data_IF_626891936748
#
_entry.id   IF_626891936748
#
_cell.length_a   1.000
_cell.length_b   1.000
_cell.length_c   1.000
_cell.angle_alpha   90.00
_cell.angle_beta   90.00
_cell.angle_gamma   90.00
#
_symmetry.space_group_name_H-M   'P 1'
#
loop_
_entity.id
_entity.type
_entity.pdbx_description
1 polymer ?
#
# COMPACT_ATOMS: atom_id res chain seq x y z
N UNK A 1 -42.88 -34.67 39.44
CA UNK A 1 -42.16 -34.72 38.05
C UNK A 1 -40.93 -34.85 37.72
N UNK A 2 -40.54 -35.90 37.38
CA UNK A 2 -38.51 -36.32 37.05
C UNK A 2 -38.20 -35.28 36.57
N UNK A 3 -37.16 -34.80 37.70
CA UNK A 3 -36.09 -33.76 37.62
C UNK A 3 -35.50 -33.49 35.65
N UNK A 4 -35.54 -34.68 35.18
CA UNK A 4 -35.61 -34.61 33.57
C UNK A 4 -35.90 -33.94 32.70
N UNK A 5 -37.32 -34.35 33.15
CA UNK A 5 -38.97 -33.39 32.50
C UNK A 5 -38.73 -32.34 32.30
N UNK A 6 -38.07 -31.59 33.38
CA UNK A 6 -37.83 -30.19 33.72
C UNK A 6 -36.89 -29.37 32.81
N UNK A 7 -36.05 -30.43 32.44
CA UNK A 7 -34.74 -29.92 31.98
C UNK A 7 -35.06 -29.82 30.39
N UNK A 8 -35.60 -31.08 30.37
CA UNK A 8 -36.11 -30.69 28.55
C UNK A 8 -37.26 -29.90 28.43
N UNK A 9 -38.35 -29.87 29.10
CA UNK A 9 -39.21 -28.57 28.91
C UNK A 9 -38.33 -27.49 29.09
N UNK A 10 -37.38 -27.16 29.47
CA UNK A 10 -36.56 -26.09 29.84
C UNK A 10 -35.79 -25.75 28.50
N UNK A 11 -34.87 -26.54 27.94
CA UNK A 11 -34.46 -26.30 27.01
C UNK A 11 -35.24 -26.49 25.35
N UNK A 12 -36.63 -26.93 25.21
CA UNK A 12 -37.34 -26.58 24.52
C UNK A 12 -37.82 -25.45 24.61
N UNK A 13 -38.52 -24.61 25.99
CA UNK A 13 -38.85 -23.12 26.00
C UNK A 13 -37.58 -22.63 25.09
N UNK A 14 -36.10 -22.41 25.45
CA UNK A 14 -34.60 -21.69 25.23
C UNK A 14 -34.55 -22.17 23.87
N UNK A 15 -34.63 -22.87 23.08
CA UNK A 15 -34.94 -23.30 21.59
C UNK A 15 -35.85 -22.65 20.87
N UNK A 16 -37.01 -22.85 21.62
CA UNK A 16 -37.99 -22.07 20.86
C UNK A 16 -37.96 -20.29 21.18
N UNK A 17 -37.62 -19.78 21.88
CA UNK A 17 -37.20 -18.39 22.05
C UNK A 17 -35.97 -18.15 21.19
N UNK A 18 -34.78 -19.00 20.98
CA UNK A 18 -33.56 -19.00 19.93
C UNK A 18 -34.16 -18.69 18.96
N UNK A 19 -35.00 -20.03 18.28
CA UNK A 19 -35.46 -19.82 16.72
C UNK A 19 -36.68 -18.49 16.17
N UNK A 20 -37.09 -18.29 17.50
CA UNK A 20 -37.95 -16.76 17.68
C UNK A 20 -37.11 -15.89 17.15
N UNK A 21 -36.35 -15.47 17.76
CA UNK A 21 -35.59 -14.32 17.50
C UNK A 21 -34.08 -14.35 16.50
N UNK A 22 -33.87 -15.29 16.16
CA UNK A 22 -33.79 -15.77 14.62
C UNK A 22 -34.58 -15.47 13.59
N UNK A 23 -35.49 -15.94 13.57
CA UNK A 23 -36.75 -15.29 12.76
C UNK A 23 -37.25 -14.11 12.63
N UNK A 24 -37.82 -13.86 13.63
CA UNK A 24 -38.06 -11.98 13.84
C UNK A 24 -37.01 -11.50 13.27
N UNK A 25 -35.31 -11.60 13.67
CA UNK A 25 -34.66 -11.05 13.63
C UNK A 25 -33.76 -10.71 11.99
N UNK A 26 -34.39 -11.80 11.40
CA UNK A 26 -34.09 -12.15 9.95
C UNK A 26 -34.62 -11.60 9.29
N UNK A 27 -36.24 -11.40 9.21
CA UNK A 27 -37.43 -10.61 8.86
C UNK A 27 -37.70 -8.96 9.24
N UNK A 28 -37.05 -8.37 10.18
CA UNK A 28 -36.71 -6.88 10.25
C UNK A 28 -35.55 -6.37 9.72
N UNK A 29 -34.54 -7.52 9.66
CA UNK A 29 -33.25 -7.00 8.74
C UNK A 29 -33.49 -6.68 7.21
N UNK A 30 -34.25 -7.83 6.70
CA UNK A 30 -35.31 -7.55 5.54
C UNK A 30 -35.58 -6.20 5.17
N UNK A 31 -36.88 -6.31 6.16
CA UNK A 31 -37.67 -5.10 5.78
C UNK A 31 -37.11 -3.83 6.19
N UNK A 32 -35.66 -3.74 6.99
CA UNK A 32 -35.06 -2.43 6.60
C UNK A 32 -34.11 -2.38 5.48
N UNK A 33 -33.69 -3.76 5.11
CA UNK A 33 -32.95 -3.37 4.24
C UNK A 33 -33.78 -2.46 2.60
N UNK A 34 -35.11 -2.69 2.97
CA UNK A 34 -35.95 -2.91 1.03
C UNK A 34 -36.26 -1.55 1.42
N UNK A 35 -36.41 -0.78 2.97
CA UNK A 35 -36.81 0.83 3.13
C UNK A 35 -35.93 1.96 2.32
N UNK A 36 -36.35 3.00 1.75
CA UNK A 36 -35.54 3.58 0.61
C UNK A 36 -35.08 5.38 2.07
N UNK A 37 -33.82 5.70 1.56
CA UNK A 37 -32.59 6.56 1.54
C UNK A 37 -33.84 7.77 1.77
N UNK A 38 -33.76 8.54 2.97
CA UNK A 38 -34.67 9.50 2.87
C UNK A 38 -34.07 11.05 2.58
N UNK A 39 -33.04 10.99 3.05
CA UNK A 39 -32.15 12.33 3.22
C UNK A 39 -31.06 11.95 3.75
N UNK A 40 -30.16 13.11 3.19
CA UNK A 40 -28.51 13.19 3.71
C UNK A 40 -28.64 14.55 4.78
N UNK A 41 -28.05 14.02 5.85
CA UNK A 41 -27.32 14.80 6.88
C UNK A 41 -26.16 14.30 7.24
N UNK A 42 -25.39 16.06 7.12
CA UNK A 42 -24.16 16.19 7.26
C UNK A 42 -23.79 16.66 8.08
N UNK A 43 -22.60 16.39 8.98
CA UNK A 43 -21.90 16.80 10.43
C UNK A 43 -20.71 16.98 10.19
N UNK A 44 -20.41 18.17 10.26
CA UNK A 44 -18.62 18.02 10.28
C UNK A 44 -18.23 18.27 12.20
N UNK A 45 -17.74 17.46 12.85
CA UNK A 45 -17.61 17.31 14.24
C UNK A 45 -16.70 18.16 14.70
N UNK A 46 -15.64 18.32 14.23
CA UNK A 46 -14.62 19.26 14.71
C UNK A 46 -14.41 20.65 14.21
N UNK A 47 -15.53 20.97 13.96
CA UNK A 47 -15.64 22.81 13.60
C UNK A 47 -15.36 23.62 14.45
N UNK A 48 -14.46 23.64 14.99
CA UNK A 48 -14.17 25.30 15.55
C UNK A 48 -14.16 26.46 14.43
N UNK A 49 -15.12 27.07 14.82
CA UNK A 49 -15.31 28.34 14.02
C UNK A 49 -14.03 29.47 13.66
N UNK A 50 -12.71 28.89 13.65
CA UNK A 50 -11.40 29.08 12.57
C UNK A 50 -11.02 28.29 11.96
N UNK A 51 -10.96 26.62 11.85
CA UNK A 51 -10.43 25.45 11.58
C UNK A 51 -12.17 25.40 10.54
N UNK A 52 -12.13 26.50 8.96
CA UNK A 52 -13.42 25.60 8.62
C UNK A 52 -12.70 25.30 6.84
N UNK A 53 -12.12 23.61 7.30
CA UNK A 53 -11.64 23.61 5.68
C UNK A 53 -12.47 23.12 5.12
N UNK A 54 -13.33 22.13 5.75
CA UNK A 54 -14.55 20.99 4.98
C UNK A 54 -15.90 21.50 5.40
N UNK A 55 -16.79 22.28 4.77
CA UNK A 55 -18.29 22.24 5.34
C UNK A 55 -19.01 21.59 4.69
N UNK A 56 -20.20 21.47 5.42
CA UNK A 56 -21.00 20.55 4.74
C UNK A 56 -21.48 20.43 3.06
N UNK A 57 -21.57 21.71 2.68
CA UNK A 57 -22.21 22.08 1.32
C UNK A 57 -20.93 21.56 0.68
N UNK A 58 -20.10 21.20 0.71
CA UNK A 58 -18.67 20.19 0.03
C UNK A 58 -18.94 19.13 0.37
N UNK A 59 -19.19 18.66 1.06
CA UNK A 59 -18.63 17.00 1.76
C UNK A 59 -20.63 16.76 0.56
N UNK A 60 -21.78 17.55 0.60
CA UNK A 60 -22.96 17.40 -0.17
C UNK A 60 -21.99 17.27 -1.42
N UNK A 61 -21.37 18.42 -1.97
CA UNK A 61 -21.14 18.61 -3.45
C UNK A 61 -19.98 17.61 -3.63
N UNK A 62 -18.87 16.65 -3.25
CA UNK A 62 -18.47 15.68 -3.25
C UNK A 62 -19.89 14.17 -3.20
N UNK A 63 -20.45 14.57 -2.82
CA UNK A 63 -21.56 12.97 -2.74
C UNK A 63 -21.75 12.84 -4.19
N UNK A 64 -22.69 14.33 -4.62
CA UNK A 64 -23.41 14.69 -5.57
C UNK A 64 -22.79 14.33 -6.73
N UNK A 65 -21.47 14.38 -7.00
CA UNK A 65 -20.47 13.98 -7.79
C UNK A 65 -19.79 13.20 -8.22
N UNK A 66 -20.22 12.17 -7.15
CA UNK A 66 -19.94 10.97 -7.00
C UNK A 66 -20.21 9.98 -7.73
N UNK A 67 -21.38 10.20 -8.38
CA UNK A 67 -22.90 9.60 -9.49
C UNK A 67 -23.61 8.39 -8.22
N UNK A 68 -23.28 8.22 -7.36
CA UNK A 68 -23.32 7.28 -6.19
C UNK A 68 -25.27 7.90 -5.72
N UNK A 69 -25.54 6.76 -6.07
CA UNK A 69 -27.19 7.42 -6.20
C UNK A 69 -27.55 6.86 -4.76
N UNK A 70 -27.59 7.76 -3.76
CA UNK A 70 -28.35 7.67 -2.23
C UNK A 70 -29.66 7.81 -1.93
N UNK A 71 -29.62 8.74 -2.26
CA UNK A 71 -31.41 9.33 -1.99
C UNK A 71 -32.61 8.56 -2.82
N UNK A 72 -33.21 7.94 -2.03
CA UNK A 72 -34.29 7.39 -2.81
C UNK A 72 -33.96 5.66 -2.94
N UNK A 73 -32.46 5.20 -2.95
CA UNK A 73 -32.21 3.45 -2.78
C UNK A 73 -32.45 3.57 -1.77
N UNK A 74 -32.71 1.82 -1.81
CA UNK A 74 -33.07 1.20 -1.16
C UNK A 74 -31.69 1.22 0.20
N UNK A 75 -31.53 0.94 1.56
CA UNK A 75 -30.64 0.85 2.44
C UNK A 75 -30.08 -0.07 2.31
N UNK A 76 -30.19 -1.07 1.68
CA UNK A 76 -29.29 -2.75 1.46
C UNK A 76 -28.58 -2.34 0.22
N UNK A 77 -28.85 -1.70 -0.62
CA UNK A 77 -27.95 -1.50 -1.39
C UNK A 77 -27.17 -0.16 -1.92
N UNK A 78 -27.35 0.73 -0.99
CA UNK A 78 -26.80 1.74 -0.73
C UNK A 78 -24.74 1.16 -0.39
N UNK A 79 -23.88 1.63 -0.73
CA UNK A 79 -22.70 1.30 -0.43
C UNK A 79 -21.85 2.32 0.51
N UNK A 80 -22.32 1.83 1.99
CA UNK A 80 -21.91 2.95 2.38
C UNK A 80 -20.24 2.89 2.87
N UNK A 81 -19.54 2.12 2.98
CA UNK A 81 -18.02 2.12 2.57
C UNK A 81 -17.52 2.34 1.57
N UNK A 82 -18.21 2.52 0.63
CA UNK A 82 -17.57 3.24 -0.60
C UNK A 82 -18.02 4.50 -0.75
N UNK A 83 -18.76 5.15 0.25
CA UNK A 83 -19.23 6.80 0.14
C UNK A 83 -17.82 7.43 1.58
N UNK A 84 -17.94 6.52 2.82
CA UNK A 84 -17.26 6.51 3.41
C UNK A 84 -15.36 7.04 3.06
N UNK A 85 -14.94 6.03 2.10
CA UNK A 85 -14.02 5.63 0.95
C UNK A 85 -13.35 7.12 0.42
N UNK A 86 -15.18 7.69 -0.42
CA UNK A 86 -15.04 8.78 -1.47
C UNK A 86 -14.48 10.17 -0.60
N UNK A 87 -15.21 9.86 0.50
CA UNK A 87 -15.08 10.83 1.28
C UNK A 87 -13.57 11.22 2.02
N UNK A 88 -13.30 10.13 2.63
CA UNK A 88 -12.21 10.07 3.12
C UNK A 88 -10.96 10.33 2.17
N UNK A 89 -10.64 10.15 0.42
CA UNK A 89 -9.91 10.37 -0.22
C UNK A 89 -9.47 11.71 -0.26
N UNK A 90 -10.46 12.39 0.22
CA UNK A 90 -9.86 14.15 0.17
C UNK A 90 -8.95 14.27 1.57
N UNK A 91 -7.92 14.97 1.02
CA UNK A 91 -6.62 15.45 1.70
C UNK A 91 -7.06 15.98 3.35
N UNK A 92 -8.53 16.98 3.23
CA UNK A 92 -9.05 17.70 4.24
C UNK A 92 -9.58 16.98 5.40
N UNK A 93 -9.91 15.74 5.18
CA UNK A 93 -10.89 14.75 5.69
C UNK A 93 -9.89 13.65 6.62
N UNK A 94 -10.00 13.68 7.97
CA UNK A 94 -9.20 13.00 8.88
C UNK A 94 -10.09 11.42 9.07
N UNK A 95 -11.07 11.47 9.40
CA UNK A 95 -11.92 10.20 9.03
C UNK A 95 -13.24 10.86 8.49
N UNK A 96 -14.34 9.82 7.98
CA UNK A 96 -15.62 9.71 7.66
C UNK A 96 -16.33 8.50 8.18
N UNK A 97 -17.42 8.40 8.66
CA UNK A 97 -18.15 7.72 9.58
C UNK A 97 -19.48 7.77 8.24
N UNK A 98 -20.15 7.05 7.48
CA UNK A 98 -21.95 6.82 7.21
C UNK A 98 -22.43 5.74 7.86
N UNK A 99 -23.15 6.45 8.28
CA UNK A 99 -24.37 5.01 8.90
C UNK A 99 -26.07 5.51 8.63
N UNK A 100 -26.75 5.21 8.57
CA UNK A 100 -28.36 4.87 8.01
C UNK A 100 -28.98 4.79 9.60
N UNK A 101 -30.48 6.16 9.99
CA UNK A 101 -30.83 5.39 10.76
C UNK A 101 -32.07 4.82 11.09
N UNK A 102 -32.84 4.48 11.79
CA UNK A 102 -33.97 3.39 11.80
C UNK A 102 -35.19 4.71 10.62
N UNK A 103 -35.06 5.80 10.55
CA UNK A 103 -35.72 6.27 9.69
C UNK A 103 -35.39 6.55 8.21
N UNK A 104 -34.33 5.99 7.73
CA UNK A 104 -33.83 6.16 6.49
C UNK A 104 -33.26 7.33 6.32
N UNK A 105 -32.85 7.72 7.20
CA UNK A 105 -31.86 9.46 7.42
C UNK A 105 -30.52 8.40 7.22
N UNK A 106 -29.72 9.35 6.01
CA UNK A 106 -28.15 8.60 6.09
C UNK A 106 -27.62 9.87 6.65
N UNK A 107 -26.99 9.16 7.69
CA UNK A 107 -25.72 10.45 8.56
C UNK A 107 -24.12 10.35 7.90
N UNK A 108 -23.74 11.76 7.71
CA UNK A 108 -22.34 11.68 7.10
C UNK A 108 -21.90 12.24 8.38
N UNK A 109 -20.95 11.73 9.23
CA UNK A 109 -20.12 12.72 10.21
C UNK A 109 -18.57 12.41 9.67
N UNK A 110 -17.96 13.85 9.51
CA UNK A 110 -16.80 13.84 8.66
C UNK A 110 -16.12 14.69 9.90
N UNK A 111 -14.87 14.03 10.34
CA UNK A 111 -13.95 14.67 11.19
C UNK A 111 -12.80 14.88 10.14
N UNK A 112 -12.51 16.64 9.91
CA UNK A 112 -11.41 17.60 8.87
C UNK A 112 -10.20 17.37 9.91
N UNK A 113 -9.00 17.78 9.18
CA UNK A 113 -7.63 17.65 9.44
C UNK A 113 -7.44 18.61 9.87
N UNK A 114 -6.33 18.81 11.09
CA UNK A 114 -5.92 20.32 11.69
C UNK A 114 -4.75 20.19 11.06
N UNK A 115 -4.26 21.22 10.62
CA UNK A 115 -3.33 21.91 10.01
C UNK A 115 -2.79 22.00 11.17
N UNK A 116 -1.02 22.12 11.39
CA UNK A 116 0.17 22.29 12.94
C UNK A 116 0.53 23.67 12.02
N UNK A 117 0.93 23.56 10.60
CA UNK A 117 1.69 24.63 10.14
C UNK A 117 1.31 24.50 8.59
N UNK A 118 2.21 25.05 7.79
CA UNK A 118 1.92 25.19 6.49
C UNK A 118 3.23 25.60 5.08
N UNK A 119 3.70 24.76 5.02
CA UNK A 119 4.98 24.73 3.99
C UNK A 119 4.92 25.64 2.65
N UNK A 120 5.18 27.11 2.77
CA UNK A 120 5.55 27.56 1.51
C UNK A 120 6.59 27.64 1.22
N UNK A 121 7.50 26.93 0.30
CA UNK A 121 8.77 26.85 0.06
C UNK A 121 8.52 26.60 -1.47
N UNK A 122 9.97 26.66 -2.01
CA UNK A 122 9.63 26.43 -3.64
C UNK A 122 8.99 25.56 -4.39
N UNK A 123 7.80 25.61 -4.77
CA UNK A 123 6.43 24.86 -5.67
C UNK A 123 5.72 24.36 -4.46
N UNK A 124 6.15 24.39 -3.46
CA UNK A 124 5.38 23.39 -2.42
C UNK A 124 4.00 24.54 -1.70
N UNK A 125 2.72 24.33 -1.57
CA UNK A 125 1.83 24.79 -0.83
C UNK A 125 1.06 23.89 -0.36
N UNK A 126 1.54 23.41 0.93
CA UNK A 126 0.84 22.28 1.40
C UNK A 126 0.50 22.46 2.88
N UNK A 127 -0.28 22.11 4.00
CA UNK A 127 -0.74 22.07 5.05
C UNK A 127 0.21 20.80 5.64
N UNK A 128 0.59 20.83 6.62
CA UNK A 128 1.20 19.53 7.72
C UNK A 128 0.33 19.67 8.89
N UNK A 129 -0.24 18.15 9.33
CA UNK A 129 -0.30 17.93 10.43
C UNK A 129 0.47 17.73 11.73
N UNK A 130 0.00 17.49 13.12
CA UNK A 130 1.26 16.70 13.88
C UNK A 130 1.56 15.64 13.75
N UNK A 131 0.43 14.82 13.03
CA UNK A 131 1.36 13.43 12.47
C UNK A 131 1.88 13.08 11.53
N UNK A 132 2.58 14.35 10.57
CA UNK A 132 3.20 14.36 9.54
C UNK A 132 2.13 14.39 8.33
N UNK A 133 1.12 14.39 8.47
CA UNK A 133 0.23 14.05 6.89
C UNK A 133 0.15 15.31 6.76
N UNK A 134 0.46 15.48 4.81
CA UNK A 134 0.68 16.53 3.72
C UNK A 134 -0.83 16.34 3.20
N UNK A 135 -0.82 17.89 3.03
CA UNK A 135 -1.89 17.92 1.82
C UNK A 135 -2.47 19.28 1.24
N UNK A 136 -2.93 19.54 0.36
CA UNK A 136 -2.47 20.78 -0.68
C UNK A 136 -3.54 21.83 0.00
N UNK A 137 -3.23 23.15 0.11
CA UNK A 137 -3.89 24.13 0.54
C UNK A 137 -5.02 24.81 -0.18
N UNK A 138 -6.33 24.21 0.33
CA UNK A 138 -7.67 24.76 -0.57
C UNK A 138 -7.50 26.39 -1.30
N UNK A 139 -7.98 26.31 -2.21
CA UNK A 139 -8.18 27.63 -2.77
C UNK A 139 -8.58 28.68 -2.32
N UNK A 140 -9.91 28.16 -1.27
CA UNK A 140 -10.94 29.13 -1.52
C UNK A 140 -11.07 29.32 0.19
N UNK A 141 -9.97 28.89 1.06
CA UNK A 141 -9.98 28.88 2.59
C UNK A 141 -8.65 28.23 2.70
N UNK A 142 -8.33 29.50 3.68
CA UNK A 142 -6.72 29.38 4.42
C UNK A 142 -7.42 29.34 5.86
N UNK A 143 -6.09 28.40 6.57
CA UNK A 143 -6.16 28.23 8.05
C UNK A 143 -5.03 29.23 8.61
N UNK A 144 -4.96 29.97 9.67
CA UNK A 144 -4.02 30.92 10.40
C UNK A 144 -3.28 29.76 11.09
N UNK A 145 -2.16 29.77 10.26
CA UNK A 145 -1.38 28.69 10.75
C UNK A 145 0.38 29.19 10.69
N UNK A 146 1.33 28.60 11.62
CA UNK A 146 3.10 29.22 11.17
C UNK A 146 3.39 28.63 10.03
N UNK A 147 3.91 29.62 9.06
CA UNK A 147 4.23 29.51 7.78
C UNK A 147 5.75 29.02 7.83
N UNK A 148 6.46 28.14 7.56
CA UNK A 148 7.50 27.75 7.56
C UNK A 148 8.14 28.28 5.16
N UNK A 149 9.01 28.97 5.66
CA UNK A 149 9.79 29.24 4.18
C UNK A 149 11.33 29.34 4.22
N UNK A 150 11.98 29.02 2.79
CA UNK A 150 12.92 28.50 2.24
C UNK A 150 13.59 28.32 1.57
N UNK A 151 14.91 27.71 1.74
CA UNK A 151 15.34 26.92 0.53
C UNK A 151 15.50 25.72 0.62
N UNK A 152 14.79 24.85 1.85
CA UNK A 152 14.83 23.59 1.98
C UNK A 152 13.90 22.96 0.81
N UNK A 153 14.42 21.63 0.21
CA UNK A 153 13.45 20.83 -0.77
C UNK A 153 13.34 19.68 0.30
N UNK A 154 11.70 19.17 0.49
CA UNK A 154 11.27 18.29 1.20
C UNK A 154 11.86 16.88 -0.42
N UNK A 155 11.57 15.48 0.52
CA UNK A 155 11.97 14.59 0.06
C UNK A 155 10.68 14.20 -0.91
N UNK A 156 9.59 14.76 -0.39
CA UNK A 156 8.55 14.19 -1.33
C UNK A 156 8.21 15.47 -2.63
N UNK A 157 7.26 14.71 -3.70
CA UNK A 157 7.17 15.73 -4.20
C UNK A 157 5.92 17.11 -4.07
N UNK A 158 6.24 18.06 -4.51
CA UNK A 158 4.76 19.22 -3.92
C UNK A 158 3.61 18.72 -4.47
N UNK A 159 2.78 17.65 -4.90
CA UNK A 159 1.75 17.01 -4.96
C UNK A 159 1.34 16.26 -4.34
N UNK A 160 2.33 15.67 -3.25
CA UNK A 160 2.26 14.40 -2.69
C UNK A 160 0.98 15.00 -1.44
N UNK A 161 0.12 13.82 -1.11
CA UNK A 161 -0.94 14.16 0.13
C UNK A 161 -0.69 12.40 0.67
N UNK A 162 -0.21 12.80 1.80
CA UNK A 162 0.16 11.52 2.84
C UNK A 162 1.40 11.44 3.42
N UNK A 163 0.87 11.07 4.62
CA UNK A 163 1.78 10.92 5.56
C UNK A 163 3.45 10.93 4.89
N UNK A 164 4.41 11.63 5.62
CA UNK A 164 6.10 12.00 4.80
C UNK A 164 6.82 10.46 5.30
N UNK A 165 6.39 10.02 6.50
CA UNK A 165 7.07 8.71 6.97
C UNK A 165 6.48 7.89 6.03
N UNK A 166 5.46 7.57 5.48
CA UNK A 166 4.36 6.33 4.07
C UNK A 166 5.52 6.59 3.28
N UNK A 167 5.75 7.64 2.76
CA UNK A 167 6.69 8.10 1.50
C UNK A 167 7.71 7.58 1.57
N UNK A 168 8.64 7.92 2.72
CA UNK A 168 9.89 7.30 2.71
C UNK A 168 10.31 5.72 2.93
N UNK A 169 9.51 5.49 3.76
CA UNK A 169 9.11 3.60 3.70
C UNK A 169 9.12 3.24 2.70
N UNK A 170 7.81 4.05 1.61
CA UNK A 170 8.15 2.89 0.20
C UNK A 170 9.03 3.85 -0.57
N UNK A 171 9.84 5.02 -0.64
CA UNK A 171 11.25 5.00 -1.75
C UNK A 171 12.22 3.95 -1.00
N UNK A 172 12.11 3.83 0.12
CA UNK A 172 13.42 2.83 0.65
C UNK A 172 12.97 1.16 0.41
N UNK A 173 11.64 1.05 0.46
CA UNK A 173 10.97 -0.58 0.05
C UNK A 173 11.37 -0.56 -1.50
N UNK A 174 11.28 0.47 -2.53
CA UNK A 174 11.45 0.48 -3.79
C UNK A 174 13.28 0.23 -4.18
N UNK A 175 13.98 1.11 -3.30
CA UNK A 175 15.43 0.60 -3.08
C UNK A 175 15.78 -0.61 -3.12
N UNK A 176 15.10 -1.44 -1.89
CA UNK A 176 15.84 -2.16 -1.69
C UNK A 176 15.53 -3.60 -2.42
N UNK A 177 13.90 -3.08 -3.16
CA UNK A 177 13.62 -4.58 -3.93
C UNK A 177 14.56 -4.34 -5.30
N UNK A 178 14.85 -2.69 -5.76
CA UNK A 178 15.73 -2.52 -6.66
C UNK A 178 17.09 -3.45 -6.66
N UNK A 179 17.88 -3.45 -5.12
CA UNK A 179 18.85 -4.08 -4.72
C UNK A 179 18.69 -5.63 -4.54
N UNK A 180 17.67 -6.41 -4.55
CA UNK A 180 17.50 -7.57 -4.43
C UNK A 180 17.19 -8.01 -6.37
N UNK A 181 16.96 -6.97 -6.97
CA UNK A 181 16.59 -7.35 -8.33
C UNK A 181 17.96 -7.67 -9.06
N UNK A 182 19.09 -6.73 -8.38
CA UNK A 182 20.42 -6.84 -8.98
C UNK A 182 21.11 -7.34 -9.15
N UNK A 183 21.06 -7.66 -7.24
CA UNK A 183 21.82 -9.18 -6.79
C UNK A 183 21.10 -10.67 -7.31
N UNK A 184 20.22 -10.46 -7.31
CA UNK A 184 19.77 -12.04 -8.75
C UNK A 184 20.35 -12.00 -10.04
N UNK A 185 20.28 -10.70 -10.44
CA UNK A 185 21.16 -10.59 -11.99
C UNK A 185 22.72 -10.99 -11.79
N UNK A 186 23.06 -10.35 -10.77
CA UNK A 186 24.92 -10.45 -10.10
C UNK A 186 24.95 -12.20 -10.11
N UNK A 187 24.17 -12.60 -9.12
CA UNK A 187 24.89 -14.22 -8.79
C UNK A 187 25.35 -14.96 -10.27
N UNK A 188 24.38 -15.37 -10.99
CA UNK A 188 24.37 -16.00 -12.19
C UNK A 188 26.11 -15.80 -13.08
N UNK A 189 26.58 -14.61 -13.04
CA UNK A 189 27.76 -13.47 -13.90
C UNK A 189 28.60 -14.61 -12.55
N UNK A 190 28.72 -14.07 -10.94
CA UNK A 190 29.39 -14.65 -9.98
C UNK A 190 29.74 -15.91 -9.89
N UNK A 191 28.66 -16.83 -10.55
CA UNK A 191 28.96 -18.44 -10.52
C UNK A 191 29.79 -18.70 -11.70
N UNK A 192 29.86 -17.97 -13.09
CA UNK A 192 30.08 -18.42 -14.05
C UNK A 192 31.61 -17.87 -13.82
N UNK A 193 32.01 -17.00 -13.55
CA UNK A 193 32.99 -16.22 -12.88
C UNK A 193 33.99 -17.24 -12.03
N UNK A 194 33.40 -18.25 -10.86
CA UNK A 194 34.10 -19.02 -10.55
C UNK A 194 34.24 -20.31 -11.06
N UNK A 195 33.32 -20.81 -12.25
CA UNK A 195 33.35 -21.48 -13.16
C UNK A 195 34.84 -21.54 -13.85
N UNK A 196 34.84 -20.48 -14.48
CA UNK A 196 35.79 -20.04 -15.54
C UNK A 196 37.20 -20.09 -14.78
N UNK A 197 37.44 -19.61 -13.33
CA UNK A 197 38.25 -20.20 -12.77
C UNK A 197 38.69 -21.83 -12.52
N UNK A 198 37.78 -21.80 -12.16
CA UNK A 198 37.76 -23.86 -11.94
C UNK A 198 37.99 -24.23 -13.37
N UNK A 199 37.90 -24.00 -14.55
CA UNK A 199 38.11 -23.90 -15.92
C UNK A 199 40.02 -23.99 -15.71
N UNK A 200 40.23 -22.79 -15.61
CA UNK A 200 41.77 -22.26 -15.41
C UNK A 200 42.23 -23.04 -15.20
N UNK A 201 42.31 -23.65 -13.66
CA UNK A 201 42.67 -24.04 -12.86
C UNK A 201 42.60 -25.61 -12.88
N UNK A 202 41.90 -26.23 -13.95
CA UNK A 202 42.03 -27.46 -14.79
C UNK A 202 43.13 -27.57 -15.33
N UNK A 203 43.19 -26.53 -16.39
CA UNK A 203 44.16 -27.02 -17.44
C UNK A 203 45.67 -26.55 -17.22
N UNK A 204 45.80 -25.94 -15.92
CA UNK A 204 46.92 -25.89 -15.47
C UNK A 204 47.40 -26.88 -14.88
N UNK A 205 46.72 -27.76 -14.25
CA UNK A 205 47.03 -29.24 -13.64
C UNK A 205 47.35 -30.47 -14.90
N UNK A 206 46.25 -30.02 -16.09
CA UNK A 206 46.50 -30.53 -17.16
C UNK A 206 48.46 -30.34 -17.96
N UNK A 207 48.26 -29.04 -17.76
CA UNK A 207 49.59 -28.80 -18.10
C UNK A 207 51.12 -29.26 -17.24
N UNK A 208 50.64 -29.92 -15.89
CA UNK A 208 51.82 -29.83 -15.16
C UNK A 208 52.43 -31.42 -14.99
N UNK A 209 51.48 -32.58 -15.92
CA UNK A 209 51.69 -33.81 -16.00
C UNK A 209 51.70 -34.84 -17.20
N UNK A 210 53.53 -34.67 -17.47
CA UNK A 210 53.33 -36.15 -18.93
C UNK A 210 53.36 -37.27 -18.45
N UNK A 211 52.44 -37.77 -19.71
CA UNK A 211 51.75 -39.22 -19.16
C UNK A 211 52.65 -39.64 -19.15
N UNK A 212 52.96 -41.17 -18.50
CA UNK A 212 54.00 -42.03 -18.53
C UNK A 212 55.09 -42.27 -19.65
N UNK A 213 53.63 -42.98 -21.16
CA UNK A 213 53.68 -43.49 -22.12
C UNK A 213 53.73 -42.23 -23.09
N UNK A 214 53.90 -41.17 -22.72
CA UNK A 214 53.75 -40.29 -23.71
C UNK A 214 55.47 -39.50 -24.38
N UNK A 215 55.46 -39.32 -25.54
CA UNK A 215 57.04 -38.94 -25.94
C UNK A 215 57.31 -37.78 -25.96
N UNK A 216 58.70 -37.52 -25.32
CA UNK A 216 58.87 -35.68 -25.21
C UNK A 216 58.28 -34.43 -26.68
N UNK A 217 58.38 -35.24 -28.07
CA UNK A 217 57.47 -34.04 -28.51
C UNK A 217 55.81 -33.83 -28.44
N UNK A 218 55.24 -35.06 -28.07
CA UNK A 218 53.74 -35.26 -28.26
C UNK A 218 53.76 -34.22 -26.72
N UNK A 219 53.98 -34.92 -25.81
CA UNK A 219 54.16 -33.52 -24.37
C UNK A 219 54.44 -32.04 -25.06
N UNK A 220 55.23 -31.83 -25.80
CA UNK A 220 55.39 -30.32 -26.37
C UNK A 220 54.35 -29.51 -27.24
N UNK A 221 53.77 -30.65 -27.95
CA UNK A 221 52.86 -30.14 -28.98
C UNK A 221 51.34 -30.11 -28.20
N UNK A 222 51.03 -30.65 -27.46
CA UNK A 222 49.92 -30.48 -26.21
C UNK A 222 49.92 -29.86 -25.24
N UNK A 223 51.09 -29.02 -24.84
CA UNK A 223 51.44 -28.40 -23.95
C UNK A 223 51.28 -26.73 -25.13
N UNK A 224 52.13 -26.95 -25.54
CA UNK A 224 51.64 -25.78 -26.89
C UNK A 224 50.12 -25.53 -27.23
N UNK A 225 49.62 -26.32 -27.36
CA UNK A 225 47.59 -26.37 -27.58
C UNK A 225 47.32 -25.81 -26.45
N UNK A 226 47.12 -26.62 -25.46
CA UNK A 226 46.75 -26.29 -23.81
C UNK A 226 47.12 -24.62 -23.27
N UNK A 227 48.44 -23.98 -23.83
CA UNK A 227 48.92 -23.01 -23.87
C UNK A 227 47.79 -21.94 -24.68
N UNK A 228 47.67 -22.21 -25.80
CA UNK A 228 46.45 -21.43 -26.63
C UNK A 228 45.39 -21.52 -26.13
N UNK A 229 45.16 -22.66 -25.81
CA UNK A 229 43.57 -22.72 -25.35
C UNK A 229 43.47 -21.97 -24.18
N UNK A 230 44.18 -22.12 -23.26
CA UNK A 230 44.38 -21.25 -22.05
C UNK A 230 44.28 -19.95 -22.31
N UNK A 231 45.24 -19.07 -23.08
CA UNK A 231 44.97 -17.96 -23.56
C UNK A 231 43.69 -17.38 -23.96
N UNK A 232 43.11 -18.12 -24.91
CA UNK A 232 41.91 -17.80 -25.47
C UNK A 232 40.25 -18.20 -24.32
N UNK A 233 40.69 -19.18 -23.94
CA UNK A 233 39.58 -18.68 -22.29
C UNK A 233 39.93 -17.32 -21.73
N UNK A 234 41.48 -17.12 -21.12
CA UNK A 234 41.39 -15.73 -20.60
C UNK A 234 41.35 -14.48 -21.07
N UNK A 235 41.35 -14.40 -22.60
CA UNK A 235 41.12 -13.41 -23.53
C UNK A 235 39.00 -13.23 -23.27
N UNK A 236 38.59 -14.17 -23.03
CA UNK A 236 37.24 -14.74 -23.49
C UNK A 236 36.51 -14.55 -21.71
N UNK A 237 37.11 -14.85 -20.99
CA UNK A 237 36.93 -14.60 -19.17
C UNK A 237 37.33 -13.45 -18.73
N UNK A 238 38.22 -12.76 -19.52
CA UNK A 238 38.02 -11.06 -19.30
C UNK A 238 37.34 -9.75 -19.79
N UNK A 239 36.84 -10.53 -20.76
CA UNK A 239 35.64 -9.80 -21.77
C UNK A 239 34.66 -9.77 -21.07
N UNK A 240 33.88 -11.19 -20.15
CA UNK A 240 33.23 -11.56 -19.74
C UNK A 240 32.99 -11.08 -18.06
N UNK A 241 33.76 -10.57 -17.66
CA UNK A 241 34.38 -10.18 -16.68
C UNK A 241 34.08 -8.39 -16.49
N UNK A 242 34.04 -7.87 -18.05
CA UNK A 242 34.13 -6.42 -17.98
C UNK A 242 32.70 -6.09 -18.19
N UNK A 243 31.79 -6.79 -18.76
CA UNK A 243 30.87 -6.75 -19.32
C UNK A 243 29.50 -6.78 -17.36
N UNK A 244 29.98 -7.70 -16.80
CA UNK A 244 29.43 -7.81 -15.33
C UNK A 244 30.12 -6.27 -14.22
#
# INVERSE_FOLDING_TARGET
MPKYLKYTLLALLWGGVAAYLLYAGGKVRRHRAEQPVTRIEVEVVDSTSQLRLVSEATVRGWLARSGIKTVGEKIGAVRLDALERLIARNGFVADARVTVSYSGVLHVAVWQRTPLMRLLIDGYNSYVTEEGYLFAVPRASSVYVPVITGTYRPPFPASYVGYAADYRREQMQQIDDKIAELEREKYPLYRRELKNDENIRSLRRMLIKKRWFESSESFGERVRELRKHKEQLRRKYRYEAQVI
#
